data_IF_542738273523
#
_entry.id   IF_542738273523
#
_cell.length_a   1.000
_cell.length_b   1.000
_cell.length_c   1.000
_cell.angle_alpha   90.00
_cell.angle_beta   90.00
_cell.angle_gamma   90.00
#
_symmetry.space_group_name_H-M   'P 1'
#
loop_
_entity.id
_entity.type
_entity.pdbx_description
1 polymer ?
#
# COMPACT_ATOMS: atom_id res chain seq x y z
N UNK A 1 -1.05 20.38 -8.42
CA UNK A 1 0.10 19.12 -8.29
C UNK A 1 0.32 19.75 -6.95
N UNK A 2 0.83 19.04 -5.90
CA UNK A 2 1.60 19.46 -4.79
C UNK A 2 3.19 20.01 -5.44
N UNK A 3 3.61 20.13 -4.96
CA UNK A 3 5.07 21.27 -5.23
C UNK A 3 5.61 20.34 -4.72
N UNK A 4 6.77 19.78 -5.55
CA UNK A 4 7.99 18.91 -5.03
C UNK A 4 8.96 19.10 -3.48
N UNK A 5 8.78 20.57 -3.58
CA UNK A 5 9.72 21.12 -1.97
C UNK A 5 9.05 21.40 -0.82
N UNK A 6 7.24 20.70 -1.00
CA UNK A 6 6.53 20.65 0.24
C UNK A 6 7.56 19.37 1.03
N UNK A 7 7.64 18.94 2.20
CA UNK A 7 7.78 18.35 3.21
C UNK A 7 6.52 17.56 3.59
N UNK A 8 6.02 16.35 2.69
CA UNK A 8 4.58 15.78 3.53
C UNK A 8 4.36 15.33 4.73
N UNK A 9 5.90 14.60 5.10
CA UNK A 9 5.75 14.15 6.57
C UNK A 9 7.34 14.91 6.72
N UNK A 10 7.81 14.75 7.98
CA UNK A 10 9.26 15.10 8.55
C UNK A 10 10.02 14.17 7.68
N UNK A 11 11.31 14.86 7.49
CA UNK A 11 12.28 14.09 6.33
C UNK A 11 11.32 13.95 4.64
N UNK A 12 10.55 13.51 4.69
CA UNK A 12 9.70 13.21 3.27
C UNK A 12 9.55 13.94 2.46
N UNK A 13 9.91 13.98 1.04
CA UNK A 13 9.44 14.84 0.05
C UNK A 13 8.43 14.26 -0.54
N UNK A 14 7.76 15.13 -1.98
CA UNK A 14 6.73 14.42 -2.61
C UNK A 14 7.17 12.73 -3.07
N UNK A 15 8.59 12.72 -3.70
CA UNK A 15 8.88 11.07 -4.06
C UNK A 15 8.82 9.99 -2.37
N UNK A 16 9.59 10.69 -1.82
CA UNK A 16 9.41 9.67 -1.01
C UNK A 16 7.75 8.92 -0.29
N UNK A 17 7.53 10.03 -0.35
CA UNK A 17 5.42 10.18 -0.21
C UNK A 17 4.98 8.77 -1.12
N UNK A 18 5.36 8.67 -2.23
CA UNK A 18 4.85 8.04 -3.26
C UNK A 18 5.63 6.67 -3.26
N UNK A 19 6.59 6.53 -2.73
CA UNK A 19 7.40 5.26 -2.98
C UNK A 19 7.21 4.35 -1.55
N UNK A 20 6.34 5.21 -0.61
CA UNK A 20 6.24 4.97 0.64
C UNK A 20 4.52 3.86 -0.06
N UNK A 21 3.70 5.15 -0.36
CA UNK A 21 2.16 4.31 -0.95
C UNK A 21 2.76 3.57 -2.23
N UNK A 22 3.87 3.17 -2.83
CA UNK A 22 4.19 2.39 -3.83
C UNK A 22 4.42 0.86 -3.05
N UNK A 23 5.02 0.99 -1.57
CA UNK A 23 5.08 0.35 -1.30
C UNK A 23 4.07 -0.65 -0.22
N UNK A 24 3.27 0.56 -0.18
CA UNK A 24 2.05 -0.55 0.56
C UNK A 24 1.03 -1.15 -0.50
N UNK A 25 1.29 -0.24 -1.93
CA UNK A 25 0.22 -1.26 -3.10
C UNK A 25 0.71 -2.57 -3.35
N UNK A 26 2.31 -2.54 -3.57
CA UNK A 26 2.81 -3.92 -3.76
C UNK A 26 2.43 -4.89 -3.04
N UNK A 27 2.39 -5.00 -1.40
CA UNK A 27 1.60 -5.47 -0.43
C UNK A 27 0.75 -5.86 -0.54
N UNK A 28 -0.15 -5.42 -1.05
CA UNK A 28 -1.73 -5.03 -1.19
C UNK A 28 -1.70 -5.94 -2.42
N UNK A 29 -1.38 -6.23 -3.28
CA UNK A 29 -1.33 -6.50 -4.72
C UNK A 29 -0.64 -8.41 -3.94
N UNK A 30 0.37 -8.16 -3.41
CA UNK A 30 1.16 -9.64 -3.06
C UNK A 30 0.31 -10.26 -2.63
N UNK A 31 -0.95 -9.86 -1.08
CA UNK A 31 -1.58 -10.32 -0.65
C UNK A 31 -2.61 -11.22 -1.64
N UNK A 32 -3.11 -10.26 -2.23
CA UNK A 32 -4.53 -11.06 -3.68
C UNK A 32 -3.72 -11.99 -4.14
N UNK A 33 -2.85 -11.76 -4.52
CA UNK A 33 -1.85 -12.43 -5.96
C UNK A 33 -2.19 -13.61 -4.81
N UNK A 34 -1.40 -13.82 -3.68
CA UNK A 34 -1.13 -15.17 -2.92
C UNK A 34 -2.20 -15.82 -2.47
N UNK A 35 -3.11 -15.47 -2.45
CA UNK A 35 -4.71 -15.63 -1.90
C UNK A 35 -5.32 -16.27 -3.02
N UNK A 36 -5.39 -15.30 -4.04
CA UNK A 36 -5.53 -16.06 -5.75
C UNK A 36 -5.05 -17.58 -6.00
N UNK A 37 -3.89 -17.52 -5.59
CA UNK A 37 -2.84 -18.67 -5.72
C UNK A 37 -2.64 -19.97 -4.63
N UNK A 38 -3.65 -19.72 -3.87
CA UNK A 38 -3.35 -20.30 -2.41
C UNK A 38 -2.19 -20.85 -2.14
N UNK A 39 -1.35 -19.71 -2.04
CA UNK A 39 0.32 -19.94 -1.80
C UNK A 39 0.24 -18.68 -0.47
N UNK A 40 1.02 -19.08 0.67
CA UNK A 40 1.50 -18.74 1.78
C UNK A 40 1.81 -17.16 1.57
N UNK A 41 1.52 -16.08 2.02
CA UNK A 41 1.94 -14.92 2.19
C UNK A 41 3.49 -14.78 2.98
N UNK A 42 4.09 -14.18 2.07
CA UNK A 42 5.90 -13.70 2.89
C UNK A 42 5.60 -13.53 4.08
N UNK A 43 7.01 -13.49 4.51
CA UNK A 43 7.19 -12.80 5.77
C UNK A 43 7.60 -11.30 5.12
N UNK A 44 6.85 -10.58 6.09
CA UNK A 44 6.89 -8.95 5.68
C UNK A 44 7.64 -8.39 7.12
N UNK A 45 8.56 -7.46 7.37
CA UNK A 45 9.48 -6.99 8.16
C UNK A 45 9.28 -6.80 9.34
N UNK A 46 9.73 -7.98 10.23
CA UNK A 46 9.40 -8.16 11.65
C UNK A 46 7.80 -8.07 11.70
N UNK A 47 6.81 -8.86 10.84
CA UNK A 47 5.12 -8.60 11.50
C UNK A 47 5.05 -7.34 11.74
N UNK A 48 5.17 -6.27 11.48
CA UNK A 48 4.79 -4.97 10.86
C UNK A 48 4.45 -4.70 12.61
N UNK A 49 5.59 -5.02 13.33
CA UNK A 49 5.79 -4.46 14.73
C UNK A 49 6.16 -3.04 14.82
N UNK A 50 6.66 -2.52 13.88
CA UNK A 50 7.62 -1.12 13.85
C UNK A 50 7.59 -0.61 12.35
N UNK A 51 5.95 0.04 11.82
CA UNK A 51 5.21 0.71 10.96
C UNK A 51 6.98 1.53 10.31
N UNK A 52 7.58 2.03 11.26
CA UNK A 52 8.33 3.40 10.74
C UNK A 52 9.65 2.38 10.24
N UNK A 53 9.99 1.70 10.37
CA UNK A 53 11.08 0.68 10.12
C UNK A 53 10.27 0.06 8.51
N UNK A 54 9.51 -0.20 7.98
CA UNK A 54 8.75 -0.65 7.19
C UNK A 54 8.66 0.20 6.11
N UNK A 55 8.41 1.11 6.45
CA UNK A 55 7.70 2.57 6.04
C UNK A 55 9.32 2.79 4.87
N UNK A 56 10.19 3.12 6.31
CA UNK A 56 11.93 3.82 6.10
C UNK A 56 12.02 2.62 4.42
N UNK A 57 11.60 1.12 4.82
CA UNK A 57 12.38 0.11 3.82
C UNK A 57 11.99 0.42 2.44
N UNK A 58 10.63 1.00 2.37
CA UNK A 58 9.88 1.18 1.27
C UNK A 58 10.06 1.95 0.10
N UNK A 59 10.52 3.54 0.95
CA UNK A 59 11.66 4.46 0.89
C UNK A 59 12.72 3.87 0.10
N UNK A 60 13.46 3.49 0.86
CA UNK A 60 14.82 2.60 0.84
C UNK A 60 14.57 1.93 -0.94
N UNK A 61 13.71 0.86 -1.13
CA UNK A 61 13.81 0.52 -2.10
C UNK A 61 13.43 1.14 -3.54
N UNK A 62 13.14 1.88 -3.12
CA UNK A 62 12.84 3.18 -4.48
C UNK A 62 13.61 4.50 -4.83
N UNK A 63 14.31 4.29 -3.71
CA UNK A 63 15.30 5.81 -3.47
C UNK A 63 16.20 5.92 -4.85
N UNK A 64 15.85 5.29 -5.61
CA UNK A 64 16.95 5.77 -6.83
C UNK A 64 15.75 5.63 -8.55
N UNK A 65 14.23 5.29 -8.09
CA UNK A 65 13.23 5.81 -8.47
C UNK A 65 12.65 6.99 -9.09
N UNK A 66 12.59 7.23 -10.42
CA UNK A 66 12.13 8.82 -10.65
C UNK A 66 10.56 8.78 -10.14
N UNK A 67 9.68 10.27 -9.18
CA UNK A 67 8.68 10.21 -9.11
C UNK A 67 7.56 9.53 -10.12
N UNK A 68 7.64 9.83 -11.27
CA UNK A 68 6.76 9.10 -12.27
C UNK A 68 6.95 7.36 -12.91
N UNK A 69 8.15 6.96 -12.34
CA UNK A 69 7.95 5.84 -12.37
C UNK A 69 7.58 4.78 -11.31
N UNK A 70 7.41 5.58 -9.78
CA UNK A 70 6.99 5.28 -8.74
C UNK A 70 5.64 5.28 -8.68
N UNK A 71 4.98 6.31 -9.16
CA UNK A 71 3.37 6.47 -9.35
C UNK A 71 3.25 5.59 -10.21
N UNK A 72 3.63 5.50 -11.52
CA UNK A 72 3.09 4.22 -12.36
C UNK A 72 3.00 3.22 -11.81
N UNK A 73 4.07 2.62 -10.88
CA UNK A 73 4.13 1.15 -9.85
C UNK A 73 2.87 1.34 -9.01
N UNK A 74 2.50 2.10 -8.46
CA UNK A 74 1.42 2.39 -7.85
C UNK A 74 0.02 2.14 -8.95
N UNK A 75 -0.34 2.76 -9.89
CA UNK A 75 -1.73 2.89 -11.13
C UNK A 75 -1.44 1.60 -11.45
N UNK A 76 0.01 0.21 -11.84
CA UNK A 76 -0.28 -0.63 -12.16
C UNK A 76 -0.47 -1.77 -11.21
N UNK A 77 -0.05 -1.82 -9.92
CA UNK A 77 -1.00 -2.49 -8.69
C UNK A 77 -2.15 -2.46 -8.24
N UNK A 78 -2.81 -1.01 -8.33
CA UNK A 78 -4.19 -0.57 -7.90
C UNK A 78 -4.64 -1.48 -9.19
N UNK A 79 -4.78 -1.55 -10.72
CA UNK A 79 -5.06 -1.88 -11.18
C UNK A 79 -5.16 -3.74 -11.86
N UNK A 80 -4.40 -4.42 -11.24
CA UNK A 80 -3.96 -5.60 -10.60
C UNK A 80 -4.67 -6.15 -9.57
N UNK A 81 -4.76 -5.55 -8.76
CA UNK A 81 -5.95 -5.53 -7.70
C UNK A 81 -6.94 -5.62 -7.71
N UNK A 82 -7.65 -4.47 -8.43
CA UNK A 82 -8.65 -4.42 -9.08
C UNK A 82 -9.33 -5.76 -9.51
N UNK A 83 -8.41 -5.92 -10.93
CA UNK A 83 -8.62 -7.35 -11.60
C UNK A 83 -8.59 -8.78 -10.49
N UNK A 84 -8.05 -8.54 -9.69
CA UNK A 84 -7.83 -9.81 -8.84
C UNK A 84 -8.76 -9.78 -7.72
N UNK A 85 -9.29 -8.64 -7.58
CA UNK A 85 -10.25 -8.84 -6.89
C UNK A 85 -12.12 -9.02 -7.26
N UNK A 86 -11.87 -8.64 -9.02
CA UNK A 86 -13.46 -9.03 -9.76
C UNK A 86 -13.25 -10.46 -9.96
N UNK A 87 -12.09 -11.32 -9.69
CA UNK A 87 -11.95 -12.44 -9.81
C UNK A 87 -12.71 -13.54 -8.41
N UNK A 88 -12.55 -12.64 -7.57
CA UNK A 88 -13.03 -13.20 -6.07
C UNK A 88 -14.72 -14.14 -6.10
N UNK A 89 -14.90 -14.78 -5.74
CA UNK A 89 -16.30 -15.43 -5.67
C UNK A 89 -17.06 -14.61 -4.43
N UNK A 90 -18.08 -13.89 -4.26
CA UNK A 90 -18.91 -13.17 -3.47
C UNK A 90 -18.83 -13.84 -2.29
N UNK A 91 -19.11 -15.31 -2.57
CA UNK A 91 -18.96 -16.04 -1.38
C UNK A 91 -17.67 -16.13 -0.71
N UNK A 92 -16.32 -15.50 -0.75
CA UNK A 92 -15.42 -15.86 -0.54
C UNK A 92 -14.49 -14.60 -0.03
N UNK A 93 -15.64 -13.89 -0.05
CA UNK A 93 -14.36 -11.86 0.23
C UNK A 93 -14.39 -11.94 1.58
N UNK A 94 -15.87 -13.02 2.05
CA UNK A 94 -15.77 -12.85 4.31
C UNK A 94 -15.09 -14.14 4.19
N UNK A 95 -14.16 -14.82 3.83
CA UNK A 95 -13.83 -16.23 4.61
C UNK A 95 -12.34 -15.66 4.76
N UNK A 96 -12.02 -15.71 5.93
CA UNK A 96 -10.66 -15.40 6.73
C UNK A 96 -9.41 -15.96 6.27
N UNK A 97 -8.88 -14.96 5.41
CA UNK A 97 -7.02 -15.01 4.85
C UNK A 97 -6.69 -15.27 6.09
N UNK A 98 -4.82 -15.62 6.42
CA UNK A 98 -4.23 -15.97 7.26
C UNK A 98 -3.04 -15.26 6.93
N UNK A 99 -3.10 -14.22 7.22
CA UNK A 99 -1.89 -12.94 7.77
C UNK A 99 -0.46 -13.52 8.56
N UNK A 100 0.84 -13.26 8.51
CA UNK A 100 1.75 -13.00 9.60
C UNK A 100 1.20 -11.98 11.20
N UNK A 101 0.28 -11.37 10.76
CA UNK A 101 0.27 -10.76 11.65
C UNK A 101 -1.37 -11.10 12.83
N UNK A 102 -2.26 -11.91 11.94
CA UNK A 102 -3.72 -12.16 12.34
C UNK A 102 -4.40 -12.84 11.39
N UNK A 103 -5.82 -12.69 11.20
CA UNK A 103 -7.22 -12.99 10.36
C UNK A 103 -7.70 -11.96 9.60
N UNK A 104 -7.70 -11.95 8.60
CA UNK A 104 -8.37 -10.99 8.21
C UNK A 104 -9.26 -11.07 7.00
N UNK A 105 -10.51 -10.66 6.20
CA UNK A 105 -11.26 -11.14 5.32
C UNK A 105 -10.72 -10.14 4.23
N UNK A 106 -10.76 -10.74 2.93
CA UNK A 106 -10.17 -10.18 1.74
C UNK A 106 -11.34 -8.40 1.89
N UNK A 107 -12.60 -8.36 2.27
CA UNK A 107 -13.15 -7.37 2.19
C UNK A 107 -12.59 -6.50 3.11
N UNK A 108 -12.13 -7.16 4.41
CA UNK A 108 -12.21 -5.90 5.61
C UNK A 108 -10.31 -5.82 4.73
N UNK A 109 -9.46 -6.56 4.38
CA UNK A 109 -8.22 -6.07 4.30
C UNK A 109 -8.53 -4.72 3.23
N UNK A 110 -9.33 -4.99 1.73
CA UNK A 110 -9.14 -4.21 0.99
C UNK A 110 -9.92 -2.64 1.73
N UNK A 111 -10.54 -2.73 2.39
CA UNK A 111 -11.38 -1.52 3.29
C UNK A 111 -10.21 -0.91 3.92
N UNK A 112 -9.43 -1.36 4.76
CA UNK A 112 -7.90 -1.01 5.42
C UNK A 112 -7.34 -0.41 4.49
N UNK A 113 -6.91 -0.85 3.35
CA UNK A 113 -5.98 0.09 2.67
C UNK A 113 -6.74 1.26 1.87
N UNK A 114 -7.93 0.99 2.08
CA UNK A 114 -8.76 2.12 0.96
C UNK A 114 -8.69 3.64 2.48
N UNK A 115 -8.86 3.24 3.24
CA UNK A 115 -9.14 4.17 5.04
C UNK A 115 -7.89 4.68 4.52
N UNK A 116 -6.72 3.71 4.84
CA UNK A 116 -5.05 4.26 4.51
C UNK A 116 -5.17 5.32 3.77
N UNK A 117 -5.51 5.28 2.42
CA UNK A 117 -4.98 6.17 1.35
C UNK A 117 -6.05 7.38 1.42
N UNK A 118 -7.04 6.86 1.88
CA UNK A 118 -7.76 8.70 2.53
C UNK A 118 -7.60 9.30 3.41
N UNK A 119 -7.01 8.32 4.96
CA UNK A 119 -5.87 9.14 5.74
C UNK A 119 -4.80 10.29 5.07
N UNK A 120 -3.95 9.73 4.52
CA UNK A 120 -2.88 10.53 3.85
C UNK A 120 -3.35 11.47 2.79
N UNK A 121 -4.72 11.30 1.68
CA UNK A 121 -5.19 12.22 1.23
C UNK A 121 -6.04 13.44 1.67
N UNK A 122 -6.35 12.91 3.23
CA UNK A 122 -6.87 13.98 4.15
C UNK A 122 -5.39 15.39 4.58
N UNK A 123 -4.61 14.22 5.13
CA UNK A 123 -3.47 15.03 5.26
C UNK A 123 -2.59 15.85 4.48
N UNK A 124 -2.92 15.77 2.96
CA UNK A 124 -1.86 16.05 1.95
C UNK A 124 -3.30 17.40 1.59
N UNK A 125 -4.22 17.48 1.69
CA UNK A 125 -5.62 18.74 1.64
C UNK A 125 -5.35 19.51 2.87
N UNK A 126 -4.68 19.04 4.13
CA UNK A 126 -4.45 20.01 5.16
C UNK A 126 -3.35 20.78 4.74
N UNK A 127 -2.27 20.19 3.87
CA UNK A 127 -1.27 20.69 3.83
C UNK A 127 -1.34 21.88 2.24
N UNK A 128 -2.06 21.76 1.34
CA UNK A 128 -2.38 22.98 0.22
C UNK A 128 -3.64 23.93 1.08
N UNK A 129 -3.97 23.87 2.44
CA UNK A 129 -4.73 24.99 2.85
C UNK A 129 -4.35 26.26 3.31
N UNK A 130 -2.94 25.67 3.74
CA UNK A 130 -1.63 26.65 4.28
C UNK A 130 -1.14 27.78 3.65
#
# INVERSE_FOLDING_TARGET
ALDSTIEIYPGWNKRDFYAHIAGWEAMVYEVFLCHANGKPLKDYHNDFKDNDSVNAAYVAERQNGLEENIKLECDISRYAIMRMMEDIPEADFNKPIQFPWGKLTAEKFAHDAIDHEREHAADILKLQQR
#
